data_IF_222504627819
#
_entry.id   IF_222504627819
#
_cell.length_a   1.000
_cell.length_b   1.000
_cell.length_c   1.000
_cell.angle_alpha   90.00
_cell.angle_beta   90.00
_cell.angle_gamma   90.00
#
_symmetry.space_group_name_H-M   'P 1'
#
loop_
_entity.id
_entity.type
_entity.pdbx_description
1 polymer ?
#
# COMPACT_ATOMS: atom_id res chain seq x y z
N UNK A 1 3.19 17.38 2.24
CA UNK A 1 3.24 15.83 2.87
C UNK A 1 3.13 15.02 1.58
N UNK A 2 3.49 13.89 1.76
CA UNK A 2 4.24 13.03 0.73
C UNK A 2 3.51 11.70 1.28
N UNK A 3 2.36 11.17 -0.06
CA UNK A 3 1.13 9.76 0.54
C UNK A 3 2.09 8.82 -0.11
N UNK A 4 2.63 7.58 0.44
CA UNK A 4 2.75 6.64 0.22
C UNK A 4 0.89 5.76 -0.22
N UNK A 5 1.08 4.96 -1.62
CA UNK A 5 0.14 4.33 -2.11
C UNK A 5 0.65 2.85 -1.82
N UNK A 6 0.29 2.11 -1.37
CA UNK A 6 0.76 0.70 -1.26
C UNK A 6 -0.47 -0.72 -1.48
N UNK A 7 -0.17 -0.89 -2.68
CA UNK A 7 -0.88 -2.32 -3.44
C UNK A 7 -0.61 -3.18 -2.17
N UNK A 8 -1.66 -3.54 -1.01
CA UNK A 8 -1.82 -4.27 -0.11
C UNK A 8 -1.88 -5.99 -0.50
N UNK A 9 -2.66 -6.13 -1.83
CA UNK A 9 -2.97 -7.67 -2.32
C UNK A 9 -1.74 -8.03 -2.86
N UNK A 10 -0.94 -7.58 -3.16
CA UNK A 10 0.39 -7.71 -3.71
C UNK A 10 1.38 -7.96 -2.70
N UNK A 11 1.48 -7.25 -1.97
CA UNK A 11 2.66 -6.99 -0.95
C UNK A 11 2.35 -8.22 0.00
N UNK A 12 1.02 -9.04 -0.33
CA UNK A 12 0.47 -10.38 0.85
C UNK A 12 0.70 -11.64 0.48
N UNK A 13 0.01 -11.50 -1.15
CA UNK A 13 0.25 -12.51 -2.40
C UNK A 13 1.53 -12.99 -2.75
N UNK A 14 2.64 -12.21 -2.60
CA UNK A 14 3.71 -12.53 -3.42
C UNK A 14 4.14 -14.17 -2.77
N UNK A 15 5.31 -14.60 -3.52
CA UNK A 15 5.85 -16.11 -3.61
C UNK A 15 4.81 -17.15 -3.23
N UNK A 16 5.25 -17.80 -2.40
CA UNK A 16 3.99 -19.31 -2.14
C UNK A 16 2.70 -18.76 -1.64
N UNK A 17 2.29 -18.10 -2.39
CA UNK A 17 0.54 -17.39 -2.10
C UNK A 17 0.13 -18.75 -2.66
N UNK A 18 -0.79 -19.18 -2.32
CA UNK A 18 -2.17 -20.41 -2.64
C UNK A 18 -3.68 -19.67 -2.11
N UNK A 19 -4.22 -19.40 -3.13
CA UNK A 19 -5.98 -18.57 -3.10
C UNK A 19 -6.68 -20.59 -2.47
N UNK A 20 -6.06 -21.38 -1.92
CA UNK A 20 -7.00 -22.67 -1.47
C UNK A 20 -6.78 -22.39 -0.20
N UNK A 21 -5.95 -21.58 0.25
CA UNK A 21 -4.80 -21.40 2.22
C UNK A 21 -5.72 -19.87 2.36
N UNK A 22 -6.52 -19.33 2.08
CA UNK A 22 -7.49 -18.02 2.84
C UNK A 22 -6.50 -17.63 3.87
N UNK A 23 -6.78 -18.76 5.34
CA UNK A 23 -6.42 -18.49 6.51
C UNK A 23 -4.78 -18.11 6.54
N UNK A 24 -4.19 -18.39 4.99
CA UNK A 24 -2.57 -18.14 5.02
C UNK A 24 -2.71 -16.41 4.71
N UNK A 25 -3.24 -16.17 3.93
CA UNK A 25 -3.84 -14.26 3.44
C UNK A 25 -3.75 -13.15 4.89
N UNK A 26 -4.90 -14.08 5.28
CA UNK A 26 -5.06 -13.21 6.58
C UNK A 26 -4.42 -12.88 7.19
N UNK A 27 -3.55 -14.43 7.82
CA UNK A 27 -2.34 -14.08 9.22
C UNK A 27 -1.24 -13.59 8.44
N UNK A 28 -0.73 -13.26 7.04
CA UNK A 28 0.25 -12.74 6.36
C UNK A 28 -0.75 -11.22 6.32
N UNK A 29 -1.73 -10.94 6.09
CA UNK A 29 -1.80 -9.51 6.03
C UNK A 29 -1.99 -8.86 7.44
N UNK A 30 -2.34 -9.80 8.76
CA UNK A 30 -2.59 -9.17 9.61
C UNK A 30 -0.72 -8.52 10.64
N UNK A 31 0.14 -9.50 9.87
CA UNK A 31 1.32 -9.42 10.43
C UNK A 31 2.08 -8.55 9.92
N UNK A 32 1.88 -8.37 8.39
CA UNK A 32 2.46 -7.55 7.34
C UNK A 32 2.03 -6.08 8.02
N UNK A 33 0.79 -5.90 8.25
CA UNK A 33 0.16 -4.70 8.82
C UNK A 33 0.72 -4.27 9.97
N UNK A 34 0.85 -5.02 11.11
CA UNK A 34 1.30 -4.40 12.40
C UNK A 34 2.57 -4.68 11.84
N UNK A 35 3.41 -4.85 11.33
CA UNK A 35 4.71 -4.37 10.97
C UNK A 35 5.32 -2.95 10.43
N UNK A 36 4.05 -2.92 9.38
CA UNK A 36 4.34 -1.49 8.81
C UNK A 36 3.77 -0.33 9.45
N UNK A 37 2.77 -0.28 10.19
CA UNK A 37 2.26 0.34 11.76
C UNK A 37 3.26 0.66 12.47
N UNK A 38 4.17 -0.09 12.72
CA UNK A 38 5.16 0.07 14.34
C UNK A 38 6.45 1.03 12.96
N UNK A 39 6.60 0.38 11.87
CA UNK A 39 7.96 1.04 10.90
C UNK A 39 7.24 2.71 10.55
N UNK A 40 5.65 3.17 10.50
CA UNK A 40 5.40 4.28 10.59
C UNK A 40 4.69 4.76 11.70
N UNK A 41 4.66 4.49 12.91
CA UNK A 41 4.06 5.37 13.65
C UNK A 41 5.08 6.04 14.28
N UNK A 42 6.71 6.30 14.20
CA UNK A 42 7.77 7.44 14.55
C UNK A 42 7.61 8.23 13.60
N UNK A 43 6.48 8.40 12.37
CA UNK A 43 6.27 9.45 11.33
C UNK A 43 5.00 10.06 11.19
N UNK A 44 4.26 9.80 12.21
CA UNK A 44 3.39 10.37 11.92
C UNK A 44 3.45 11.44 12.00
N UNK A 45 2.47 12.67 10.77
CA UNK A 45 2.29 13.52 10.27
C UNK A 45 3.13 14.12 8.96
N UNK A 46 4.18 13.54 8.98
CA UNK A 46 5.54 14.00 7.94
C UNK A 46 4.52 12.98 6.33
N UNK A 47 4.20 12.30 6.59
CA UNK A 47 3.68 11.42 5.64
C UNK A 47 2.65 10.17 5.57
N UNK A 48 1.92 9.69 4.88
CA UNK A 48 1.06 9.19 4.78
C UNK A 48 0.93 7.96 3.99
N UNK A 49 0.48 7.01 4.96
CA UNK A 49 0.66 5.30 4.22
C UNK A 49 -0.47 4.89 3.86
N UNK A 50 -1.38 4.70 2.84
CA UNK A 50 -2.50 4.50 2.41
C UNK A 50 -2.62 2.82 1.96
N UNK A 51 -3.30 1.47 2.45
CA UNK A 51 -2.63 0.76 1.97
C UNK A 51 -4.27 0.23 0.95
N UNK A 52 -4.01 -0.40 0.28
CA UNK A 52 -5.09 -0.78 -0.67
C UNK A 52 -5.48 -2.46 -0.76
N UNK A 53 -6.36 -3.23 -0.78
CA UNK A 53 -6.65 -4.72 -0.63
C UNK A 53 -8.12 -4.78 -2.13
N UNK A 54 -8.00 -5.84 -2.53
CA UNK A 54 -8.36 -5.90 -3.14
C UNK A 54 -10.26 -7.23 -2.72
N UNK A 55 -11.06 -6.62 -3.29
CA UNK A 55 -12.10 -7.46 -2.35
C UNK A 55 -12.86 -6.51 -1.40
N UNK A 56 -14.10 -7.09 -0.98
CA UNK A 56 -14.80 -6.65 0.33
C UNK A 56 -13.85 -6.46 1.39
N UNK A 57 -14.62 -5.04 2.17
CA UNK A 57 -14.02 -4.89 3.27
C UNK A 57 -14.18 -5.97 4.24
N UNK A 58 -12.93 -6.55 4.82
CA UNK A 58 -13.20 -7.65 5.91
C UNK A 58 -12.14 -7.04 7.68
N UNK A 59 -11.98 -7.57 8.38
CA UNK A 59 -11.41 -7.42 9.48
C UNK A 59 -9.88 -8.12 9.35
N UNK A 60 -9.36 -6.49 9.17
CA UNK A 60 -7.86 -6.68 9.30
C UNK A 60 -7.02 -6.42 10.75
N UNK A 61 -7.33 -6.02 11.66
CA UNK A 61 -7.14 -6.15 12.81
C UNK A 61 -6.69 -4.48 13.35
N UNK A 62 -5.99 -4.35 14.12
CA UNK A 62 -6.12 -2.87 14.63
C UNK A 62 -6.71 -2.13 15.90
N UNK A 63 -6.70 -0.89 16.34
CA UNK A 63 -6.13 0.18 15.36
C UNK A 63 -4.86 0.25 14.73
N UNK A 64 -4.92 1.04 13.54
CA UNK A 64 -3.52 1.36 13.14
C UNK A 64 -3.25 2.75 12.95
N UNK A 65 -2.16 3.36 14.02
CA UNK A 65 -2.56 4.95 13.67
C UNK A 65 -1.91 5.35 12.64
N UNK A 66 -0.66 4.67 12.28
CA UNK A 66 -0.13 5.24 11.15
C UNK A 66 -0.24 4.74 9.99
N UNK A 67 -1.28 3.94 9.23
CA UNK A 67 -1.76 3.75 8.61
C UNK A 67 -3.40 3.60 7.96
N UNK A 68 -3.69 3.95 7.11
CA UNK A 68 -4.81 3.71 6.03
C UNK A 68 -4.97 2.43 5.09
N UNK A 69 -6.40 1.87 6.11
CA UNK A 69 -6.71 1.27 4.94
C UNK A 69 -8.28 1.03 4.45
N UNK A 70 -7.78 0.90 2.64
CA UNK A 70 -8.51 0.55 1.73
C UNK A 70 -9.47 -0.50 1.29
N UNK A 71 -10.16 -1.28 1.00
CA UNK A 71 -11.10 -2.34 0.20
C UNK A 71 -11.62 -1.94 -0.90
N UNK A 72 -11.46 -2.36 -2.25
CA UNK A 72 -11.62 -2.21 -3.32
C UNK A 72 -12.91 -2.89 -3.80
N UNK A 73 -14.15 -3.04 -3.61
CA UNK A 73 -14.98 -4.02 -3.21
C UNK A 73 -15.48 -4.32 -4.47
N UNK A 74 -15.87 -3.42 -5.74
CA UNK A 74 -16.40 -3.12 -7.35
C UNK A 74 -15.00 -3.02 -7.95
N UNK A 75 -13.93 -2.16 -7.64
CA UNK A 75 -12.51 -2.16 -8.60
C UNK A 75 -11.83 -3.08 -8.03
N UNK A 76 -10.36 -2.99 -9.16
CA UNK A 76 -9.75 -3.64 -8.68
C UNK A 76 -8.65 -2.49 -7.96
N UNK A 77 -7.75 -3.12 -7.12
CA UNK A 77 -6.55 -2.12 -6.13
C UNK A 77 -5.91 -1.13 -7.11
N UNK A 78 -5.66 -1.08 -8.01
CA UNK A 78 -4.88 -0.85 -9.19
C UNK A 78 -5.45 0.72 -9.71
N UNK A 79 -6.69 -0.11 -9.77
CA UNK A 79 -7.57 1.10 -10.53
C UNK A 79 -7.85 2.65 -9.77
N UNK A 80 -8.03 2.04 -8.20
CA UNK A 80 -8.17 2.59 -7.04
C UNK A 80 -7.28 3.46 -6.50
N UNK A 81 -5.82 2.71 -6.59
CA UNK A 81 -4.00 3.67 -6.37
C UNK A 81 -4.12 4.62 -7.49
N UNK A 82 -4.19 4.27 -9.61
CA UNK A 82 -4.36 4.90 -10.15
C UNK A 82 -5.33 6.33 -9.76
N UNK A 83 -6.48 6.04 -9.81
CA UNK A 83 -7.21 7.06 -9.13
C UNK A 83 -6.99 8.20 -8.01
N UNK A 84 -6.33 7.88 -7.31
CA UNK A 84 -5.50 8.65 -5.80
C UNK A 84 -4.17 9.53 -6.54
N UNK A 85 -3.68 8.36 -7.49
CA UNK A 85 -2.65 9.10 -8.17
C UNK A 85 -2.95 10.31 -9.15
N UNK A 86 -3.81 10.12 -9.76
CA UNK A 86 -4.18 11.47 -10.31
C UNK A 86 -5.08 12.21 -9.61
N UNK A 87 -5.68 12.15 -8.67
CA UNK A 87 -6.26 13.17 -7.60
C UNK A 87 -5.19 13.84 -7.07
N UNK A 88 -4.29 13.35 -7.04
CA UNK A 88 -2.65 13.90 -6.12
C UNK A 88 -2.06 14.98 -6.75
N UNK A 89 -1.18 14.57 -8.00
CA UNK A 89 -1.07 15.04 -9.63
C UNK A 89 -2.27 16.22 -9.52
N UNK A 90 -3.31 16.36 -9.65
CA UNK A 90 -4.13 17.21 -10.19
C UNK A 90 -4.39 18.56 -9.00
N UNK A 91 -3.68 17.99 -7.69
CA UNK A 91 -3.82 18.54 -6.42
C UNK A 91 -2.24 19.83 -6.40
N UNK A 92 -1.35 19.12 -7.08
CA UNK A 92 -0.02 19.68 -6.84
C UNK A 92 0.84 18.72 -6.18
N UNK A 93 0.17 17.57 -5.43
CA UNK A 93 0.71 16.78 -4.39
C UNK A 93 1.67 15.49 -5.31
N UNK A 94 2.37 14.80 -5.03
CA UNK A 94 3.02 14.13 -5.17
C UNK A 94 2.65 12.32 -4.52
N UNK A 95 2.78 11.45 -5.63
CA UNK A 95 2.26 10.33 -5.23
C UNK A 95 3.34 9.26 -5.09
N UNK A 96 3.74 8.16 -4.45
CA UNK A 96 4.26 6.95 -4.49
C UNK A 96 3.74 6.18 -4.15
N UNK A 97 4.19 5.05 -5.42
CA UNK A 97 3.09 4.08 -5.50
C UNK A 97 4.14 2.96 -5.04
N UNK A 98 3.53 1.75 -4.37
CA UNK A 98 4.71 0.87 -3.64
C UNK A 98 4.02 -0.60 -4.25
N UNK A 99 4.43 -1.00 -5.25
CA UNK A 99 3.63 -2.27 -5.57
C UNK A 99 5.33 -3.24 -6.36
N UNK A 100 5.08 -4.47 -6.49
CA UNK A 100 5.91 -5.19 -7.27
C UNK A 100 5.25 -5.68 -8.48
N UNK A 101 3.86 -5.49 -8.52
CA UNK A 101 3.40 -5.58 -10.19
C UNK A 101 3.78 -4.37 -11.06
N UNK A 102 4.29 -5.09 -12.26
CA UNK A 102 4.81 -4.37 -13.38
C UNK A 102 3.77 -3.59 -13.87
N UNK A 103 3.02 -4.18 -14.52
CA UNK A 103 1.70 -3.09 -14.89
C UNK A 103 1.37 -1.71 -14.55
N UNK A 104 0.70 -2.48 -12.87
CA UNK A 104 0.72 -1.01 -12.03
C UNK A 104 2.06 -0.07 -11.52
N UNK A 105 2.89 -0.24 -11.78
CA UNK A 105 4.04 0.11 -11.89
C UNK A 105 4.24 1.11 -13.18
N UNK A 106 4.17 0.81 -14.24
CA UNK A 106 4.58 0.89 -15.41
C UNK A 106 3.51 2.53 -15.61
N UNK A 107 2.18 1.92 -15.58
CA UNK A 107 0.90 3.08 -15.61
C UNK A 107 1.24 3.94 -14.52
N UNK A 108 1.51 3.73 -12.92
CA UNK A 108 1.55 5.13 -11.93
C UNK A 108 2.64 6.08 -12.67
N UNK A 109 3.99 5.30 -12.98
CA UNK A 109 5.08 5.96 -14.18
C UNK A 109 4.61 7.11 -14.88
N UNK A 110 3.60 6.55 -15.53
CA UNK A 110 3.17 7.79 -17.05
C UNK A 110 2.24 8.61 -16.66
N UNK A 111 1.16 8.45 -15.04
CA UNK A 111 0.89 9.46 -14.35
C UNK A 111 1.95 10.22 -13.14
N UNK A 112 3.06 9.92 -13.30
CA UNK A 112 3.78 11.24 -12.82
C UNK A 112 4.15 10.61 -10.94
N UNK A 113 3.43 9.34 -10.81
CA UNK A 113 3.71 9.02 -9.53
C UNK A 113 5.70 8.42 -9.73
N UNK A 114 6.14 8.46 -8.66
CA UNK A 114 7.15 7.80 -8.05
C UNK A 114 6.67 5.99 -7.91
N UNK A 115 7.74 5.23 -8.39
CA UNK A 115 7.14 3.85 -7.95
C UNK A 115 8.73 3.16 -7.09
N UNK A 116 8.11 2.74 -5.81
CA UNK A 116 9.20 1.87 -5.07
C UNK A 116 8.23 0.03 -5.04
N UNK A 117 9.78 -0.64 -5.28
CA UNK A 117 9.51 -1.67 -4.50
C UNK A 117 9.40 -2.08 -2.84
N UNK A 118 8.56 -3.37 -2.56
CA UNK A 118 8.19 -3.35 -0.69
C UNK A 118 9.44 -3.11 -0.13
N UNK A 119 10.54 -3.70 0.01
CA UNK A 119 12.00 -4.17 0.38
C UNK A 119 12.41 -2.11 0.34
N UNK A 120 12.36 -1.51 -0.75
CA UNK A 120 12.82 -0.34 -0.57
C UNK A 120 12.13 0.86 0.07
N UNK A 121 10.51 0.35 0.11
CA UNK A 121 9.74 1.47 1.28
C UNK A 121 10.01 0.83 2.42
N UNK A 122 10.00 -0.40 2.72
CA UNK A 122 10.67 -0.51 4.44
C UNK A 122 11.83 -0.12 4.64
N UNK A 123 12.75 -0.23 3.94
CA UNK A 123 13.72 0.23 4.44
C UNK A 123 14.14 1.89 4.71
N UNK A 124 13.05 2.51 3.75
CA UNK A 124 12.56 4.10 3.91
C UNK A 124 11.99 4.33 4.88
N UNK A 125 11.42 3.76 5.67
CA UNK A 125 10.53 3.52 6.85
C UNK A 125 11.02 3.71 7.78
N UNK A 126 12.15 2.92 8.21
CA UNK A 126 13.13 1.90 9.12
C UNK A 126 14.13 3.54 8.84
N UNK A 127 14.68 4.02 8.09
CA UNK A 127 15.56 5.31 8.38
C UNK A 127 14.58 6.43 7.68
N UNK A 128 13.57 6.59 8.74
CA UNK A 128 12.67 7.97 9.18
C UNK A 128 12.89 8.97 7.12
N UNK A 129 13.36 8.35 6.39
CA UNK A 129 13.71 9.41 5.51
C UNK A 129 12.43 9.27 4.05
N UNK A 130 11.33 8.96 4.82
CA UNK A 130 10.46 9.00 4.00
C UNK A 130 9.15 9.87 3.68
#
# INVERSE_FOLDING_TARGET
>A
MRTYLVDGSNAVRRHDYDPRFPAVEERRTLTWLSRLDRLSGGALGKFQVEVFFDGRARDVGGPYAGLRIRFSAEARADDMILGVVRLLGFSGRGAVVVTEDGALADEARSEGARVLRFSEFEDRLRSRKA
#
